data_IF_544161363528
#
_entry.id   IF_544161363528
#
_cell.length_a   1.000
_cell.length_b   1.000
_cell.length_c   1.000
_cell.angle_alpha   90.00
_cell.angle_beta   90.00
_cell.angle_gamma   90.00
#
_symmetry.space_group_name_H-M   'P 1'
#
loop_
_entity.id
_entity.type
_entity.pdbx_description
1 polymer ?
#
# COMPACT_ATOMS: atom_id res chain seq x y z
N UNK A 1 16.67 -21.44 -19.17
CA UNK A 1 16.83 -20.36 -18.45
C UNK A 1 15.27 -19.95 -18.56
N UNK A 2 15.20 -20.43 -17.07
CA UNK A 2 13.55 -20.40 -16.55
C UNK A 2 13.28 -18.93 -16.38
N UNK A 3 12.82 -17.89 -16.76
CA UNK A 3 11.95 -16.88 -16.60
C UNK A 3 11.45 -16.94 -15.43
N UNK A 4 11.61 -15.54 -14.04
CA UNK A 4 11.46 -15.56 -13.24
C UNK A 4 10.09 -14.82 -13.29
N UNK A 5 8.78 -16.01 -12.95
CA UNK A 5 7.04 -15.59 -12.86
C UNK A 5 6.89 -14.76 -11.98
N UNK A 6 7.52 -13.55 -11.77
CA UNK A 6 6.71 -12.73 -10.64
C UNK A 6 5.38 -12.75 -10.90
N UNK A 7 4.64 -12.60 -9.06
CA UNK A 7 2.92 -12.93 -8.77
C UNK A 7 3.41 -11.49 -7.96
N UNK A 8 2.09 -10.42 -8.89
CA UNK A 8 1.30 -9.53 -8.83
C UNK A 8 0.27 -9.51 -8.15
N UNK A 9 -0.25 -9.46 -7.08
CA UNK A 9 -1.23 -10.07 -6.38
C UNK A 9 -1.92 -8.59 -5.71
N UNK A 10 -2.77 -8.40 -6.58
CA UNK A 10 -4.07 -7.43 -6.17
C UNK A 10 -3.92 -6.32 -6.53
N UNK A 11 -4.39 -5.90 -7.29
CA UNK A 11 -3.77 -4.03 -7.92
C UNK A 11 -5.07 -3.05 -7.47
N UNK A 12 -4.63 -2.56 -6.80
CA UNK A 12 -5.95 -1.72 -6.04
C UNK A 12 -6.43 -0.52 -7.15
N UNK A 13 -7.74 -0.73 -7.29
CA UNK A 13 -8.42 -0.30 -8.67
C UNK A 13 -8.69 0.85 -7.95
N UNK A 14 -8.81 1.95 -8.51
CA UNK A 14 -8.84 3.04 -8.55
C UNK A 14 -9.32 3.73 -9.63
N UNK A 15 -10.68 4.66 -9.69
CA UNK A 15 -11.79 4.49 -10.69
C UNK A 15 -11.30 5.20 -12.12
N UNK A 16 -9.85 5.23 -12.15
CA UNK A 16 -9.24 5.25 -13.55
C UNK A 16 -10.30 4.94 -14.71
N UNK A 17 -10.22 5.60 -15.44
CA UNK A 17 -11.34 5.23 -17.09
C UNK A 17 -10.79 4.16 -17.81
N UNK A 18 -10.82 3.07 -17.61
CA UNK A 18 -10.26 2.10 -18.53
C UNK A 18 -10.21 2.13 -19.93
N UNK A 19 -9.41 2.06 -20.25
CA UNK A 19 -9.03 2.08 -21.97
C UNK A 19 -9.42 1.00 -22.73
N UNK A 20 -9.84 1.32 -24.04
CA UNK A 20 -11.18 0.27 -24.77
C UNK A 20 -10.83 0.24 -25.97
N UNK A 21 -9.76 -0.58 -26.44
CA UNK A 21 -8.94 -0.22 -27.72
C UNK A 21 -9.38 -1.71 -28.63
N UNK A 22 -10.64 -1.68 -29.66
CA UNK A 22 -10.81 -3.15 -30.14
C UNK A 22 -11.23 -4.23 -29.58
N UNK A 23 -12.19 -3.96 -28.36
CA UNK A 23 -12.37 -4.83 -27.38
C UNK A 23 -10.96 -5.57 -26.14
N UNK A 24 -10.30 -4.82 -26.35
CA UNK A 24 -8.78 -5.44 -25.52
C UNK A 24 -9.36 -4.00 -24.45
N UNK A 25 -9.87 -4.40 -23.08
CA UNK A 25 -10.01 -3.56 -21.87
C UNK A 25 -8.41 -3.64 -21.16
N UNK A 26 -8.34 -2.46 -20.92
CA UNK A 26 -7.05 -2.13 -20.47
C UNK A 26 -7.12 -1.03 -18.82
N UNK A 27 -7.20 -2.01 -17.86
CA UNK A 27 -7.16 -1.75 -17.13
C UNK A 27 -6.09 -1.35 -16.18
N UNK A 28 -6.30 0.62 -15.63
CA UNK A 28 -5.69 1.14 -14.92
C UNK A 28 -5.51 1.23 -13.30
N UNK A 29 -4.28 0.56 -12.75
CA UNK A 29 -4.36 0.38 -11.72
C UNK A 29 -3.25 1.15 -10.78
N UNK A 30 -3.60 1.87 -9.36
CA UNK A 30 -2.74 3.44 -8.99
C UNK A 30 -1.51 2.27 -8.54
N UNK A 31 -1.68 1.40 -8.16
CA UNK A 31 -0.80 0.15 -7.29
C UNK A 31 -0.61 -0.90 -7.67
N UNK A 32 0.11 -1.87 -7.21
CA UNK A 32 -0.11 -3.37 -7.30
C UNK A 32 1.23 -3.43 -6.06
N UNK A 33 0.83 -5.09 -5.22
CA UNK A 33 1.60 -6.01 -4.07
C UNK A 33 2.67 -6.35 -4.84
N UNK A 34 3.57 -6.11 -4.64
CA UNK A 34 4.90 -7.11 -5.02
C UNK A 34 5.74 -8.08 -3.87
N UNK A 35 6.01 -8.98 -3.78
CA UNK A 35 6.21 -9.72 -2.50
C UNK A 35 5.85 -9.48 -1.19
N UNK A 36 4.30 -8.54 -1.23
CA UNK A 36 4.16 -7.89 0.26
C UNK A 36 4.23 -6.51 0.43
N UNK A 37 4.71 -6.30 -0.50
CA UNK A 37 5.15 -4.65 -0.11
C UNK A 37 4.22 -3.58 -1.63
N UNK A 38 3.69 -3.06 -1.40
CA UNK A 38 3.41 -2.05 -2.75
C UNK A 38 3.89 -1.71 -3.23
N UNK A 39 3.64 -1.57 -4.57
CA UNK A 39 4.61 -0.67 -5.44
C UNK A 39 3.40 0.33 -6.40
N UNK A 40 3.54 1.49 -6.84
CA UNK A 40 2.97 2.13 -7.41
C UNK A 40 3.63 2.06 -8.91
N UNK A 41 2.21 2.47 -9.78
CA UNK A 41 1.99 1.84 -10.97
C UNK A 41 2.48 2.64 -11.95
N UNK A 42 3.55 3.98 -11.70
CA UNK A 42 4.52 4.43 -12.30
C UNK A 42 5.95 4.00 -11.80
N UNK A 43 5.86 2.76 -11.15
CA UNK A 43 7.33 1.71 -10.79
C UNK A 43 7.79 3.15 -9.88
N UNK A 44 7.70 4.24 -9.09
CA UNK A 44 8.54 5.30 -8.47
C UNK A 44 8.50 4.20 -7.43
N UNK A 45 9.76 4.20 -6.46
CA UNK A 45 10.19 3.39 -5.33
C UNK A 45 9.60 4.61 -4.10
N UNK A 46 9.99 6.27 -4.03
CA UNK A 46 9.96 7.01 -3.15
C UNK A 46 8.39 7.24 -3.06
N UNK A 47 7.65 6.57 -3.61
CA UNK A 47 6.31 7.06 -3.94
C UNK A 47 6.00 5.73 -3.20
N UNK A 48 6.17 4.58 -3.58
CA UNK A 48 6.13 2.97 -3.09
C UNK A 48 6.26 3.27 -1.64
N UNK A 49 7.44 3.73 -1.35
CA UNK A 49 8.08 3.95 0.39
C UNK A 49 6.90 4.42 0.89
N UNK A 50 6.77 6.06 0.72
CA UNK A 50 5.22 6.86 1.27
C UNK A 50 4.05 5.76 1.17
N UNK A 51 3.22 4.94 0.57
CA UNK A 51 2.08 4.44 -0.06
C UNK A 51 2.64 3.43 1.71
N UNK A 52 3.46 2.72 1.53
CA UNK A 52 3.95 1.83 2.58
C UNK A 52 3.47 2.53 3.67
N UNK A 53 4.56 3.67 4.12
CA UNK A 53 4.71 4.13 5.15
C UNK A 53 3.12 4.53 5.70
N UNK A 54 2.23 4.70 5.01
CA UNK A 54 0.79 5.39 4.84
C UNK A 54 0.01 4.18 5.45
N UNK A 55 0.37 2.94 5.04
CA UNK A 55 -0.60 1.88 5.11
C UNK A 55 -0.32 1.53 6.78
N UNK A 56 1.17 1.98 7.29
CA UNK A 56 1.28 1.61 8.98
C UNK A 56 1.36 2.39 9.45
N UNK A 57 0.60 3.74 9.38
CA UNK A 57 0.32 5.04 10.25
C UNK A 57 -0.69 4.65 11.16
N UNK A 58 -1.72 3.88 10.51
CA UNK A 58 -2.74 3.60 11.87
C UNK A 58 -2.19 2.77 12.90
N UNK A 59 -1.27 1.59 13.06
CA UNK A 59 -0.63 1.02 13.85
C UNK A 59 0.32 2.07 14.54
N UNK A 60 1.10 2.90 14.27
CA UNK A 60 1.65 3.64 15.06
C UNK A 60 0.86 3.98 15.58
N UNK A 61 -0.07 5.09 15.04
CA UNK A 61 -1.18 5.83 15.75
C UNK A 61 -1.76 4.75 17.00
N UNK A 62 -1.91 3.62 16.67
CA UNK A 62 -2.76 2.86 17.85
C UNK A 62 -1.84 2.65 18.55
N UNK A 63 -0.21 2.23 18.26
CA UNK A 63 0.51 2.32 19.44
C UNK A 63 0.70 3.89 20.57
N UNK A 64 1.04 4.63 19.77
CA UNK A 64 0.89 6.12 20.39
C UNK A 64 -0.42 5.85 21.47
N UNK A 65 -1.45 6.15 21.08
CA UNK A 65 -2.51 6.10 21.97
C UNK A 65 -2.85 4.63 23.21
N UNK A 66 -1.62 3.85 22.93
CA UNK A 66 -1.51 2.92 23.94
C UNK A 66 -0.51 3.09 25.10
N UNK A 67 0.83 3.45 24.59
CA UNK A 67 1.60 4.29 25.89
C UNK A 67 0.67 5.64 26.00
N UNK A 68 0.08 6.66 25.67
CA UNK A 68 -0.63 7.85 25.92
C UNK A 68 -1.29 7.38 27.03
N UNK A 69 -2.44 6.60 27.12
CA UNK A 69 -3.06 5.92 28.07
C UNK A 69 -2.37 5.19 28.96
N UNK A 70 -1.04 4.84 28.80
CA UNK A 70 -0.45 3.81 30.01
C UNK A 70 0.35 4.76 31.03
N UNK A 71 0.95 5.72 30.05
CA UNK A 71 1.25 7.21 30.62
C UNK A 71 0.71 7.59 32.03
N UNK A 72 -0.48 8.03 31.22
CA UNK A 72 -1.68 8.72 31.71
C UNK A 72 -2.17 8.07 33.21
N UNK A 73 -2.44 6.59 33.23
CA UNK A 73 -2.40 5.80 34.49
C UNK A 73 -1.18 5.74 35.37
N UNK A 74 -0.03 5.95 35.26
CA UNK A 74 1.31 5.71 36.22
C UNK A 74 1.09 7.14 36.76
N UNK A 75 0.72 8.68 36.14
CA UNK A 75 1.01 9.85 36.86
C UNK A 75 0.13 10.09 38.01
N UNK A 76 -0.68 9.03 38.27
CA UNK A 76 -1.60 8.87 39.51
C UNK A 76 -1.46 8.44 40.45
N UNK A 77 -0.53 8.20 40.95
CA UNK A 77 0.14 7.97 41.93
C UNK A 77 1.58 8.57 42.96
#
# INVERSE_FOLDING_TARGET
>A
MSKTKFFVIHGTPESNESIHIDGLVVERYTGYVYFGSLFTADGSVSASVRTHADSKMGHVMKFISFKKKRTMILTFK
#
